data_IF_896817599101
#
_entry.id   IF_896817599101
#
_cell.length_a   1.000
_cell.length_b   1.000
_cell.length_c   1.000
_cell.angle_alpha   90.00
_cell.angle_beta   90.00
_cell.angle_gamma   90.00
#
_symmetry.space_group_name_H-M   'P 1'
#
loop_
_entity.id
_entity.type
_entity.pdbx_description
1 polymer ?
#
# COMPACT_ATOMS: atom_id res chain seq x y z
N UNK A 1 5.02 61.80 3.05
CA UNK A 1 6.47 62.02 3.09
C UNK A 1 7.20 60.96 3.02
N UNK A 2 7.49 60.92 1.87
CA UNK A 2 8.94 60.14 1.15
C UNK A 2 9.49 58.82 1.98
N UNK A 3 8.99 57.56 0.96
CA UNK A 3 9.59 56.94 0.14
C UNK A 3 11.03 56.23 0.92
N UNK A 4 11.15 55.00 0.66
CA UNK A 4 11.59 54.43 -0.15
C UNK A 4 11.06 53.27 -0.49
N UNK A 5 10.74 52.24 -1.73
CA UNK A 5 10.81 51.22 -2.15
C UNK A 5 12.29 50.43 -1.96
N UNK A 6 12.08 49.25 -1.14
CA UNK A 6 13.25 47.85 -1.16
C UNK A 6 13.02 47.01 -2.41
N UNK A 7 13.51 47.13 -3.66
CA UNK A 7 12.91 45.74 -4.94
C UNK A 7 14.00 45.25 -4.23
N UNK A 8 13.70 44.05 -3.81
CA UNK A 8 13.79 42.48 -4.16
C UNK A 8 13.58 42.08 -5.78
N UNK A 9 14.14 41.88 -6.11
CA UNK A 9 14.76 41.18 -7.27
C UNK A 9 15.61 40.15 -7.67
N UNK A 10 15.53 38.81 -7.25
CA UNK A 10 15.91 37.87 -7.65
C UNK A 10 14.74 36.73 -7.70
N UNK A 11 14.63 36.63 -8.61
CA UNK A 11 14.82 35.76 -9.35
C UNK A 11 14.88 34.03 -9.55
N UNK A 12 13.64 33.59 -9.60
CA UNK A 12 13.72 32.32 -10.51
C UNK A 12 13.95 31.04 -9.31
N UNK A 13 12.93 30.84 -8.54
CA UNK A 13 12.94 28.97 -8.18
C UNK A 13 11.80 28.55 -8.85
N UNK A 14 11.56 27.46 -9.97
CA UNK A 14 10.66 26.89 -10.88
C UNK A 14 8.96 26.78 -9.52
N UNK A 15 7.74 27.21 -10.17
CA UNK A 15 6.71 26.33 -9.71
C UNK A 15 6.02 25.49 -10.90
N UNK A 16 6.83 24.02 -10.37
CA UNK A 16 6.50 23.15 -11.15
C UNK A 16 7.06 21.83 -9.79
N UNK A 17 5.82 21.24 -9.75
CA UNK A 17 5.35 19.77 -9.09
C UNK A 17 4.33 19.71 -8.15
N UNK A 18 2.85 20.76 -8.32
CA UNK A 18 1.67 20.20 -7.48
C UNK A 18 0.69 21.03 -8.98
N UNK A 19 1.04 20.39 -9.71
CA UNK A 19 0.38 20.47 -11.22
C UNK A 19 0.20 19.49 -11.69
N UNK A 20 -0.25 18.14 -11.00
CA UNK A 20 -0.73 16.83 -11.62
C UNK A 20 -1.80 16.24 -11.08
N UNK A 21 -2.89 16.83 -10.53
CA UNK A 21 -4.02 16.53 -9.63
C UNK A 21 -5.24 17.79 -10.14
N UNK A 22 -4.93 18.49 -11.16
CA UNK A 22 -6.24 18.71 -12.03
C UNK A 22 -6.65 17.22 -12.44
N UNK A 23 -7.94 17.21 -12.75
CA UNK A 23 -9.26 17.56 -12.88
C UNK A 23 -10.40 17.62 -12.92
N UNK A 24 -11.44 18.12 -12.37
CA UNK A 24 -12.69 18.19 -12.19
C UNK A 24 -13.00 16.88 -13.07
N UNK A 25 -13.56 15.65 -12.59
CA UNK A 25 -14.80 14.99 -13.27
C UNK A 25 -16.13 16.26 -12.39
N UNK A 26 -16.52 16.65 -13.59
CA UNK A 26 -17.59 17.43 -12.77
C UNK A 26 -18.69 15.97 -12.95
N UNK A 27 -18.91 15.52 -11.43
CA UNK A 27 -19.90 14.44 -11.60
C UNK A 27 -21.15 15.86 -11.90
N UNK A 28 -21.89 15.12 -12.44
CA UNK A 28 -23.03 16.03 -12.83
C UNK A 28 -23.59 15.72 -11.75
N UNK A 29 -24.69 15.94 -10.65
CA UNK A 29 -25.38 15.91 -9.92
C UNK A 29 -26.66 15.90 -10.85
N UNK A 30 -26.96 14.47 -10.63
CA UNK A 30 -28.56 14.64 -11.42
C UNK A 30 -29.64 14.58 -10.37
N UNK A 31 -30.05 15.41 -10.36
CA UNK A 31 -31.11 15.78 -9.42
C UNK A 31 -32.44 16.02 -10.33
N UNK A 32 -33.60 15.50 -9.95
CA UNK A 32 -34.88 15.70 -9.81
C UNK A 32 -35.93 14.51 -11.17
N UNK A 33 -37.32 14.04 -10.39
CA UNK A 33 -37.95 12.92 -10.76
C UNK A 33 -38.45 13.42 -12.24
N UNK A 34 -38.40 12.66 -12.79
CA UNK A 34 -38.63 12.54 -14.42
C UNK A 34 -37.75 11.55 -14.88
N UNK A 35 -38.73 10.63 -16.18
CA UNK A 35 -38.09 9.00 -16.94
C UNK A 35 -37.12 10.82 -18.21
N UNK A 36 -35.79 10.78 -17.85
CA UNK A 36 -34.84 11.29 -18.24
C UNK A 36 -33.97 10.25 -18.86
N UNK A 37 -33.85 10.06 -19.95
CA UNK A 37 -32.44 9.42 -21.23
C UNK A 37 -30.95 9.93 -20.96
N UNK A 38 -30.08 9.07 -20.35
CA UNK A 38 -28.86 9.74 -20.85
C UNK A 38 -28.12 9.06 -21.78
N UNK A 39 -27.45 9.71 -22.36
CA UNK A 39 -26.59 8.88 -23.67
C UNK A 39 -25.33 8.33 -22.77
N UNK A 40 -25.08 7.23 -23.98
CA UNK A 40 -24.04 6.15 -23.22
C UNK A 40 -22.47 6.82 -24.06
N UNK A 41 -22.06 6.93 -23.09
CA UNK A 41 -20.27 7.86 -24.00
C UNK A 41 -19.48 6.48 -24.37
N UNK A 42 -19.64 5.67 -23.50
CA UNK A 42 -18.81 4.27 -24.00
C UNK A 42 -19.23 3.04 -23.37
N UNK A 43 -19.28 1.88 -23.46
CA UNK A 43 -19.78 0.44 -23.02
C UNK A 43 -18.54 -0.02 -23.31
N UNK A 44 -17.55 0.04 -22.31
CA UNK A 44 -16.40 -1.10 -21.94
C UNK A 44 -16.51 -2.67 -21.41
N UNK A 45 -17.29 -3.74 -22.16
CA UNK A 45 -16.50 -4.83 -21.43
C UNK A 45 -15.12 -5.39 -20.89
N UNK A 46 -15.03 -5.60 -19.96
CA UNK A 46 -13.99 -5.39 -19.46
C UNK A 46 -13.54 -7.18 -18.53
N UNK A 47 -12.82 -7.99 -19.13
CA UNK A 47 -12.27 -9.11 -18.69
C UNK A 47 -11.31 -9.22 -17.63
N UNK A 48 -11.68 -9.63 -16.21
CA UNK A 48 -10.54 -9.73 -15.18
C UNK A 48 -10.98 -11.03 -14.75
N UNK A 49 -9.59 -11.25 -13.95
CA UNK A 49 -9.10 -13.13 -13.49
C UNK A 49 -8.96 -12.89 -12.43
N UNK A 50 -9.88 -13.81 -11.94
CA UNK A 50 -9.72 -14.01 -10.22
C UNK A 50 -7.65 -14.23 -9.69
N UNK A 51 -7.11 -13.55 -9.03
CA UNK A 51 -5.77 -14.21 -8.46
C UNK A 51 -6.09 -14.20 -7.42
N UNK A 52 -4.78 -15.55 -6.89
CA UNK A 52 -5.17 -16.00 -5.96
C UNK A 52 -3.81 -15.22 -4.44
N UNK A 53 -4.65 -15.23 -3.20
CA UNK A 53 -4.24 -14.68 -2.17
C UNK A 53 -3.02 -14.56 -2.18
N UNK A 54 -2.22 -13.51 -1.89
CA UNK A 54 -1.00 -13.36 -1.43
C UNK A 54 -0.11 -13.99 -0.26
N UNK A 55 0.79 -14.90 0.02
CA UNK A 55 1.42 -15.25 1.21
C UNK A 55 1.60 -14.52 2.22
N UNK A 56 1.79 -14.29 3.57
CA UNK A 56 1.44 -13.37 4.56
C UNK A 56 2.47 -13.35 4.82
N UNK A 57 2.57 -12.07 5.58
CA UNK A 57 3.48 -11.76 6.06
C UNK A 57 3.97 -11.80 7.84
N UNK A 58 4.88 -11.63 8.14
CA UNK A 58 5.32 -12.19 9.59
C UNK A 58 4.16 -11.18 10.22
N UNK A 59 4.15 -9.87 9.90
CA UNK A 59 3.44 -8.85 10.71
C UNK A 59 1.75 -9.03 10.73
N UNK A 60 1.27 -9.51 9.79
CA UNK A 60 -0.01 -9.83 8.92
C UNK A 60 -0.18 -11.61 9.77
N UNK A 61 0.94 -12.07 10.27
CA UNK A 61 0.55 -13.56 10.97
C UNK A 61 0.45 -13.09 12.24
N UNK A 62 1.15 -12.45 13.11
CA UNK A 62 1.10 -11.50 14.42
C UNK A 62 -0.37 -10.96 14.49
N UNK A 63 -1.38 -10.25 13.47
CA UNK A 63 -2.50 -9.85 13.94
C UNK A 63 -3.62 -10.39 13.19
N UNK A 64 -3.13 -11.85 12.73
CA UNK A 64 -4.01 -13.13 12.84
C UNK A 64 -3.95 -13.47 14.06
N UNK A 65 -3.29 -14.08 14.60
CA UNK A 65 -2.69 -15.00 15.61
C UNK A 65 -3.39 -14.25 16.68
N UNK A 66 -3.34 -12.35 17.25
CA UNK A 66 -4.00 -11.94 17.48
C UNK A 66 -5.30 -11.98 17.60
N UNK A 67 -5.70 -11.69 16.40
CA UNK A 67 -7.35 -11.64 16.46
C UNK A 67 -8.43 -13.01 16.78
N UNK A 68 -7.84 -14.22 16.65
CA UNK A 68 -7.80 -15.70 16.81
C UNK A 68 -7.60 -15.58 18.16
N UNK A 69 -6.91 -14.70 19.10
CA UNK A 69 -6.77 -15.42 20.36
C UNK A 69 -5.63 -16.95 20.89
N UNK A 70 -4.34 -17.15 19.66
CA UNK A 70 -3.55 -17.96 19.57
C UNK A 70 -2.44 -17.35 20.30
N UNK A 71 -2.01 -17.44 21.32
CA UNK A 71 -0.79 -17.02 21.67
C UNK A 71 -1.08 -15.26 22.12
N UNK A 72 -0.31 -14.95 23.34
CA UNK A 72 -0.25 -13.80 23.96
C UNK A 72 0.79 -12.97 23.02
N UNK A 73 0.66 -11.79 23.27
CA UNK A 73 1.49 -10.70 22.36
C UNK A 73 3.29 -11.00 23.04
N UNK A 74 3.46 -11.53 24.39
CA UNK A 74 4.67 -12.12 24.92
C UNK A 74 5.31 -13.22 24.39
N UNK A 75 4.46 -14.52 23.28
CA UNK A 75 4.48 -15.79 23.13
C UNK A 75 4.38 -15.76 21.74
N UNK A 76 3.60 -14.73 20.91
CA UNK A 76 3.45 -14.76 19.43
C UNK A 76 5.02 -15.31 18.93
N UNK A 77 6.06 -14.66 19.06
CA UNK A 77 7.46 -14.26 18.39
C UNK A 77 7.54 -15.87 18.61
N UNK A 78 7.87 -16.47 19.82
CA UNK A 78 8.23 -17.66 20.31
C UNK A 78 7.57 -18.65 18.73
N UNK A 79 6.05 -18.54 18.77
CA UNK A 79 5.34 -19.72 17.79
C UNK A 79 6.16 -19.53 16.69
N UNK A 80 6.36 -18.58 16.33
CA UNK A 80 6.93 -18.24 14.83
C UNK A 80 8.04 -18.57 14.58
N UNK A 81 8.96 -18.51 15.71
CA UNK A 81 10.11 -18.61 15.54
C UNK A 81 10.40 -20.50 15.72
N UNK A 82 9.77 -20.59 16.40
CA UNK A 82 9.59 -22.45 16.17
C UNK A 82 8.86 -23.10 15.15
N UNK A 83 7.82 -22.79 14.55
CA UNK A 83 7.48 -23.16 13.02
C UNK A 83 9.11 -22.62 12.44
N UNK A 84 9.48 -22.20 12.16
CA UNK A 84 10.70 -21.68 11.31
C UNK A 84 11.66 -22.48 11.37
N UNK A 85 12.23 -22.81 12.99
CA UNK A 85 13.20 -23.71 12.99
C UNK A 85 12.78 -25.25 12.56
N UNK A 86 11.58 -25.66 12.76
CA UNK A 86 11.02 -27.49 12.22
C UNK A 86 10.88 -26.97 10.82
N UNK A 87 11.24 -25.73 9.95
CA UNK A 87 10.69 -25.79 8.60
C UNK A 87 9.61 -26.21 8.19
N UNK A 88 8.34 -25.88 8.85
CA UNK A 88 7.23 -26.01 8.85
C UNK A 88 6.66 -24.91 7.57
N UNK A 89 7.49 -23.67 7.91
CA UNK A 89 6.62 -22.60 6.61
C UNK A 89 8.05 -22.41 6.01
N UNK A 90 8.10 -22.02 4.62
CA UNK A 90 9.64 -21.51 4.27
C UNK A 90 9.28 -19.88 3.70
N UNK A 91 9.93 -18.89 4.47
CA UNK A 91 10.50 -17.73 3.74
C UNK A 91 10.26 -17.61 2.38
N UNK A 92 9.68 -16.47 1.37
CA UNK A 92 9.78 -16.60 -0.23
C UNK A 92 9.79 -15.26 -0.02
N UNK A 93 10.53 -14.50 -1.54
CA UNK A 93 10.49 -13.32 -2.45
C UNK A 93 9.26 -13.07 -2.82
N UNK A 94 8.89 -11.49 -3.63
CA UNK A 94 7.80 -11.03 -3.85
C UNK A 94 7.36 -12.31 -5.37
N UNK A 95 8.08 -13.29 -5.53
CA UNK A 95 7.93 -14.29 -6.76
C UNK A 95 7.60 -15.50 -6.05
N UNK A 96 7.43 -15.56 -5.46
CA UNK A 96 7.61 -17.14 -4.19
C UNK A 96 8.55 -17.95 -4.42
N UNK A 97 9.78 -17.62 -5.11
CA UNK A 97 11.03 -18.58 -4.96
C UNK A 97 11.58 -18.57 -3.12
N UNK A 98 11.96 -19.47 -2.91
CA UNK A 98 12.83 -19.61 -1.39
C UNK A 98 13.80 -18.87 -0.97
N UNK A 99 13.84 -18.38 -0.03
CA UNK A 99 15.07 -17.99 0.70
C UNK A 99 15.79 -18.46 1.24
N UNK A 100 16.78 -18.86 0.63
CA UNK A 100 17.93 -19.82 1.39
C UNK A 100 18.70 -19.29 2.52
N UNK A 101 18.21 -18.30 3.60
CA UNK A 101 18.91 -17.95 4.26
C UNK A 101 20.44 -18.71 5.22
N UNK A 102 21.52 -18.24 4.94
CA UNK A 102 22.65 -18.49 5.17
C UNK A 102 22.65 -18.57 6.70
N UNK A 103 22.60 -19.82 7.64
CA UNK A 103 22.66 -19.98 8.91
C UNK A 103 24.03 -19.48 9.08
N UNK A 104 24.08 -17.97 9.70
CA UNK A 104 25.43 -17.07 10.51
C UNK A 104 25.51 -18.52 11.37
N UNK A 105 26.52 -19.23 11.60
CA UNK A 105 26.94 -19.36 12.71
C UNK A 105 28.19 -18.91 13.62
N UNK A 106 26.75 -18.34 14.62
CA UNK A 106 27.26 -17.47 15.85
C UNK A 106 27.97 -18.04 16.60
N UNK A 107 29.24 -17.84 16.64
CA UNK A 107 30.24 -18.21 17.69
C UNK A 107 29.78 -18.26 18.96
N UNK A 108 29.49 -19.26 19.90
CA UNK A 108 29.65 -19.46 21.12
C UNK A 108 30.53 -18.87 21.85
N UNK A 109 31.18 -17.34 22.62
CA UNK A 109 31.95 -17.46 23.46
C UNK A 109 30.99 -17.53 24.93
#
# INVERSE_FOLDING_TARGET
CHSTKQRLHLGQLLPTMIASLNFSQDLQVLEEEGTRSVPVRSVRVVEEETSAPEPLKEAELVQLMDKHGIGTDASISSHIANILARRYVQVVDAFGNPIEEEEEEGEAE
#
